data_IF_624638495974
#
_entry.id   IF_624638495974
#
_cell.length_a   1.000
_cell.length_b   1.000
_cell.length_c   1.000
_cell.angle_alpha   90.00
_cell.angle_beta   90.00
_cell.angle_gamma   90.00
#
_symmetry.space_group_name_H-M   'P 1'
#
loop_
_entity.id
_entity.type
_entity.pdbx_description
1 polymer ?
#
# COMPACT_ATOMS: atom_id res chain seq x y z
N UNK A 1 -2.81 -7.59 -1.26
CA UNK A 1 -4.45 -8.07 -1.59
C UNK A 1 -4.94 -9.64 -1.50
N UNK A 2 -6.49 -9.47 -0.98
CA UNK A 2 -6.56 -10.21 -0.72
C UNK A 2 -6.91 -11.51 -2.27
N UNK A 3 -6.71 -13.25 -2.20
CA UNK A 3 -6.10 -14.15 -2.56
C UNK A 3 -5.03 -13.72 -3.87
N UNK A 4 -4.31 -12.71 -3.62
CA UNK A 4 -2.86 -12.72 -4.30
C UNK A 4 -1.78 -13.42 -3.28
N UNK A 5 -0.49 -13.99 -3.65
CA UNK A 5 0.63 -14.66 -3.10
C UNK A 5 1.00 -13.62 -2.10
N UNK A 6 1.69 -13.76 -1.23
CA UNK A 6 2.68 -12.85 -0.50
C UNK A 6 3.49 -13.30 0.10
N UNK A 7 4.95 -12.61 0.14
CA UNK A 7 6.02 -13.32 0.81
C UNK A 7 6.33 -12.06 2.29
N UNK A 8 6.80 -12.72 3.12
CA UNK A 8 7.39 -12.32 4.53
C UNK A 8 8.93 -11.69 4.81
N UNK A 9 9.09 -10.44 4.60
CA UNK A 9 10.16 -9.71 4.79
C UNK A 9 10.80 -9.83 6.55
N UNK A 10 12.01 -9.32 6.49
CA UNK A 10 12.08 -8.86 8.24
C UNK A 10 11.45 -7.47 8.47
N UNK A 11 9.97 -7.97 8.72
CA UNK A 11 8.80 -7.09 9.23
C UNK A 11 7.91 -6.55 8.33
N UNK A 12 7.99 -6.82 6.99
CA UNK A 12 6.44 -6.32 6.18
C UNK A 12 6.45 -7.61 5.18
N UNK A 13 4.87 -7.23 4.88
CA UNK A 13 3.85 -8.00 4.03
C UNK A 13 5.00 -7.31 2.44
N UNK A 14 5.09 -8.70 1.57
CA UNK A 14 6.25 -7.89 0.12
C UNK A 14 4.94 -8.91 -0.97
N UNK A 15 4.61 -7.62 -1.82
CA UNK A 15 3.70 -7.96 -3.16
C UNK A 15 4.66 -9.00 -3.37
N UNK A 16 4.16 -10.32 -4.26
CA UNK A 16 5.05 -10.88 -5.33
C UNK A 16 4.92 -10.73 -6.64
N UNK A 17 3.59 -9.78 -7.09
CA UNK A 17 3.44 -9.63 -8.09
C UNK A 17 2.89 -8.36 -8.14
N UNK A 18 2.34 -7.06 -9.20
CA UNK A 18 2.60 -5.82 -9.32
C UNK A 18 0.60 -5.97 -8.31
N UNK A 19 0.65 -4.94 -7.83
CA UNK A 19 -0.78 -4.64 -7.13
C UNK A 19 -1.47 -3.81 -8.06
N UNK A 20 -2.83 -3.67 -7.53
CA UNK A 20 -3.89 -3.14 -8.23
C UNK A 20 -4.14 -2.08 -8.55
N UNK A 21 -3.73 -1.11 -7.25
CA UNK A 21 -3.72 0.19 -7.22
C UNK A 21 -2.09 0.96 -7.97
N UNK A 22 -1.19 0.13 -8.42
CA UNK A 22 0.01 0.29 -9.00
C UNK A 22 1.70 0.45 -8.60
N UNK A 23 1.55 -0.51 -7.59
CA UNK A 23 2.78 -0.68 -6.42
C UNK A 23 3.43 -1.87 -7.42
N UNK A 24 4.68 -1.88 -7.82
CA UNK A 24 5.31 -2.87 -8.71
C UNK A 24 5.14 -4.32 -7.90
N UNK A 25 5.55 -5.44 -8.62
CA UNK A 25 5.98 -6.71 -7.79
C UNK A 25 7.88 -6.07 -6.52
N UNK A 26 7.60 -7.29 -5.81
CA UNK A 26 8.49 -6.54 -4.77
C UNK A 26 8.53 -5.74 -3.83
N UNK A 27 7.23 -4.47 -3.91
CA UNK A 27 6.68 -3.44 -3.05
C UNK A 27 7.04 -4.18 -1.26
N UNK A 28 7.13 -3.46 -0.59
CA UNK A 28 6.44 -3.82 0.30
C UNK A 28 5.60 -3.02 1.59
N UNK A 29 4.94 -3.12 2.35
CA UNK A 29 3.63 -2.67 3.38
C UNK A 29 3.76 -3.07 4.63
N UNK A 30 3.05 -2.15 5.24
CA UNK A 30 2.44 -2.83 6.83
C UNK A 30 1.37 -1.74 7.13
N UNK A 31 0.29 -2.32 7.74
CA UNK A 31 -0.79 -1.66 9.14
C UNK A 31 -0.38 -1.50 9.87
N UNK A 32 -1.09 0.15 10.73
CA UNK A 32 -0.90 0.12 12.18
C UNK A 32 -2.74 0.45 12.24
N UNK A 33 -2.49 0.35 13.82
CA UNK A 33 -4.26 0.01 14.43
C UNK A 33 -5.14 0.77 14.11
N UNK A 34 -4.73 2.16 14.27
CA UNK A 34 -5.36 3.41 14.07
C UNK A 34 -5.74 3.69 12.77
N UNK A 35 -5.78 2.52 11.91
CA UNK A 35 -6.07 2.62 10.36
C UNK A 35 -5.16 3.54 9.41
N UNK A 36 -3.50 3.01 9.84
CA UNK A 36 -2.81 4.30 9.19
C UNK A 36 -2.04 2.85 8.32
N UNK A 37 -1.72 3.16 6.77
CA UNK A 37 -0.90 2.42 6.09
C UNK A 37 0.24 2.82 5.52
N UNK A 38 1.22 2.09 5.32
CA UNK A 38 2.57 2.74 4.61
C UNK A 38 2.92 1.38 3.36
N UNK A 39 3.41 1.82 2.79
CA UNK A 39 4.41 1.58 1.39
C UNK A 39 5.70 1.58 0.89
N UNK A 40 6.52 1.00 0.46
CA UNK A 40 8.01 1.07 -0.17
C UNK A 40 8.25 0.30 -1.58
N UNK A 41 8.44 1.38 -2.22
CA UNK A 41 8.38 0.32 -3.97
C UNK A 41 10.37 0.64 -4.33
N UNK A 42 10.76 -0.34 -4.25
CA UNK A 42 12.49 0.34 -4.82
C UNK A 42 12.03 0.09 -5.91
N UNK A 43 11.19 -0.84 -6.72
CA UNK A 43 11.30 -0.67 -8.44
C UNK A 43 11.31 0.76 -8.96
N UNK A 44 10.32 1.63 -8.30
CA UNK A 44 9.54 2.84 -8.72
C UNK A 44 10.30 3.86 -8.10
N UNK A 45 11.30 3.95 -6.85
CA UNK A 45 12.39 4.26 -5.87
C UNK A 45 11.35 5.28 -5.30
N UNK A 46 10.37 4.90 -5.02
CA UNK A 46 9.18 5.75 -4.51
C UNK A 46 8.51 5.05 -2.82
N UNK A 47 7.94 5.82 -1.70
CA UNK A 47 7.15 5.39 -0.82
C UNK A 47 6.63 6.25 -0.29
N UNK A 48 5.17 5.89 0.07
CA UNK A 48 4.09 6.31 0.76
C UNK A 48 3.30 6.37 1.76
N UNK A 49 2.84 6.81 2.41
CA UNK A 49 2.24 6.59 3.98
C UNK A 49 0.43 7.41 3.84
N UNK A 50 -0.27 6.66 4.53
CA UNK A 50 -1.72 7.69 5.09
C UNK A 50 -1.84 6.90 6.28
N UNK A 51 -1.88 8.40 7.08
CA UNK A 51 -2.30 7.92 8.42
C UNK A 51 -3.74 8.57 8.78
N UNK A 52 -4.48 7.85 9.70
CA UNK A 52 -5.96 8.40 10.14
C UNK A 52 -5.45 8.28 11.60
N UNK A 53 -6.81 8.56 12.36
CA UNK A 53 -6.74 8.28 13.90
C UNK A 53 -8.13 8.10 14.13
N UNK A 54 -8.29 6.62 13.41
CA UNK A 54 -9.86 6.24 12.71
C UNK A 54 -9.60 4.12 14.10
N UNK A 55 -10.90 3.93 14.40
CA UNK A 55 -11.17 2.79 14.90
C UNK A 55 -12.51 2.46 14.61
N UNK A 56 -13.06 1.29 13.88
CA UNK A 56 -12.46 -0.03 14.28
C UNK A 56 -11.14 0.07 12.81
N UNK A 57 -10.22 -1.05 13.87
CA UNK A 57 -8.92 -1.39 12.64
C UNK A 57 -9.19 -1.68 11.43
N UNK A 58 -9.22 -1.47 10.38
CA UNK A 58 -9.69 -2.13 8.65
C UNK A 58 -11.01 -1.50 8.78
N UNK A 59 -10.92 0.25 8.49
CA UNK A 59 -12.72 0.76 8.26
C UNK A 59 -12.63 0.82 6.96
N UNK A 60 -13.51 0.21 6.52
CA UNK A 60 -13.83 -0.04 5.19
C UNK A 60 -13.21 1.34 3.94
N UNK A 61 -13.94 1.92 4.53
CA UNK A 61 -13.67 3.70 4.28
C UNK A 61 -12.56 4.16 4.01
N UNK A 62 -11.44 3.44 5.04
CA UNK A 62 -10.43 4.10 4.98
C UNK A 62 -9.69 3.39 4.09
N UNK A 63 -9.90 2.30 4.03
CA UNK A 63 -9.13 1.07 2.92
C UNK A 63 -9.52 1.32 1.79
N UNK A 64 -10.87 1.70 1.61
CA UNK A 64 -11.01 2.40 0.44
C UNK A 64 -10.23 3.73 -0.40
N UNK A 65 -10.14 4.76 0.91
CA UNK A 65 -9.21 6.14 0.30
C UNK A 65 -7.75 5.22 0.15
N UNK A 66 -7.41 3.96 1.11
CA UNK A 66 -5.87 3.82 0.94
C UNK A 66 -5.59 3.44 -0.84
N UNK A 67 -6.38 3.07 -1.70
CA UNK A 67 -6.71 2.60 -2.24
C UNK A 67 -6.88 3.07 -3.38
N UNK A 68 -7.56 4.19 -3.61
CA UNK A 68 -7.63 5.58 -4.60
C UNK A 68 -6.36 6.55 -4.12
N UNK A 69 -5.73 6.51 -3.54
CA UNK A 69 -4.53 6.97 -2.94
C UNK A 69 -3.47 6.73 -3.39
N UNK A 70 -3.17 5.26 -3.31
CA UNK A 70 -2.16 4.33 -3.91
C UNK A 70 -2.13 4.95 -5.37
N UNK A 71 -3.41 4.29 -6.26
CA UNK A 71 -3.72 4.36 -7.62
C UNK A 71 -3.51 5.89 -7.90
N UNK A 72 -3.99 7.45 -7.16
CA UNK A 72 -3.26 8.69 -7.73
C UNK A 72 -1.82 9.04 -7.67
N UNK A 73 -1.37 8.35 -6.61
CA UNK A 73 -0.21 8.95 -6.45
C UNK A 73 0.20 8.28 -7.61
N UNK A 74 0.16 6.96 -7.88
CA UNK A 74 1.31 5.86 -8.94
C UNK A 74 0.89 6.49 -10.11
N UNK A 75 -0.33 7.46 -10.99
CA UNK A 75 -0.92 7.81 -11.74
C UNK A 75 0.06 9.33 -11.71
N UNK A 76 0.13 9.65 -11.04
CA UNK A 76 0.74 11.17 -10.98
C UNK A 76 2.56 11.04 -11.25
N UNK A 77 3.12 9.88 -10.75
CA UNK A 77 4.37 9.55 -11.19
C UNK A 77 4.67 9.70 -12.67
N UNK A 78 3.79 8.71 -13.30
CA UNK A 78 3.71 8.72 -15.00
C UNK A 78 3.52 9.86 -15.86
N UNK A 79 3.30 10.98 -15.00
CA UNK A 79 2.75 12.13 -15.83
C UNK A 79 3.84 13.32 -15.66
N UNK A 80 4.98 12.76 -14.82
CA UNK A 80 6.40 13.58 -14.55
C UNK A 80 7.25 12.93 -15.24
#
# INVERSE_FOLDING_TARGET
FPGAAHKWGLSFDINTQPGPHGRSAGSVSWAGLLNTYFWVDPVKRVAGSLFTQMLPFYDARVVSLYGQFERAFYDGLQRA
#
